data_IF_825527449155
#
_entry.id   IF_825527449155
#
_cell.length_a   1.000
_cell.length_b   1.000
_cell.length_c   1.000
_cell.angle_alpha   90.00
_cell.angle_beta   90.00
_cell.angle_gamma   90.00
#
_symmetry.space_group_name_H-M   'P 1'
#
loop_
_entity.id
_entity.type
_entity.pdbx_description
1 polymer ?
#
# COMPACT_ATOMS: atom_id res chain seq x y z
N UNK A 1 22.81 3.32 5.85
CA UNK A 1 21.74 2.55 6.67
C UNK A 1 21.05 1.77 5.92
N UNK A 2 21.19 0.89 5.91
CA UNK A 2 20.60 -0.26 4.55
C UNK A 2 18.92 -0.73 4.84
N UNK A 3 17.90 -0.22 4.30
CA UNK A 3 16.76 -0.80 4.20
C UNK A 3 16.84 -2.14 3.00
N UNK A 4 15.78 -2.99 3.28
CA UNK A 4 15.49 -3.78 2.92
C UNK A 4 15.25 -3.90 0.89
N UNK A 5 16.35 -4.55 0.30
CA UNK A 5 16.40 -4.50 -0.90
C UNK A 5 15.23 -5.77 -1.30
N UNK A 6 14.46 -5.35 -2.84
CA UNK A 6 14.05 -6.29 -3.42
C UNK A 6 15.63 -7.26 -3.99
N UNK A 7 15.17 -8.71 -3.58
CA UNK A 7 16.35 -9.57 -4.24
C UNK A 7 15.87 -10.07 -5.68
N UNK A 8 16.58 -10.33 -6.58
CA UNK A 8 16.75 -11.04 -7.70
C UNK A 8 15.76 -12.17 -7.31
N UNK A 9 14.74 -12.29 -8.40
CA UNK A 9 14.16 -13.83 -8.28
C UNK A 9 12.87 -13.82 -8.25
N UNK A 10 12.01 -14.64 -8.58
CA UNK A 10 10.19 -14.85 -8.88
C UNK A 10 9.60 -14.69 -7.53
N UNK A 11 10.61 -14.98 -6.46
CA UNK A 11 9.62 -15.46 -5.20
C UNK A 11 9.08 -14.63 -4.55
N UNK A 12 9.72 -13.28 -4.57
CA UNK A 12 9.42 -12.13 -3.99
C UNK A 12 8.38 -10.99 -4.81
N UNK A 13 8.25 -11.49 -6.11
CA UNK A 13 7.17 -11.29 -6.95
C UNK A 13 5.67 -11.45 -7.11
N UNK A 14 5.71 -12.83 -6.20
CA UNK A 14 3.98 -12.80 -5.85
C UNK A 14 3.36 -12.22 -4.75
N UNK A 15 4.33 -11.89 -4.06
CA UNK A 15 3.41 -10.89 -2.85
C UNK A 15 3.30 -9.27 -4.09
N UNK A 16 3.80 -8.86 -4.54
CA UNK A 16 3.55 -7.36 -5.64
C UNK A 16 2.30 -8.07 -6.47
N UNK A 17 2.44 -9.34 -6.46
CA UNK A 17 1.31 -9.39 -7.97
C UNK A 17 -0.11 -9.79 -7.07
N UNK A 18 0.31 -10.53 -5.86
CA UNK A 18 -1.44 -10.12 -5.01
C UNK A 18 -1.81 -9.12 -4.76
N UNK A 19 -1.07 -7.85 -4.14
CA UNK A 19 -1.12 -6.72 -3.95
C UNK A 19 -1.54 -5.54 -5.48
N UNK A 20 -1.37 -5.84 -6.24
CA UNK A 20 -1.42 -5.34 -7.54
C UNK A 20 -2.86 -6.24 -8.14
N UNK A 21 -3.11 -7.28 -7.98
CA UNK A 21 -4.52 -7.72 -8.16
C UNK A 21 -5.45 -7.71 -6.75
N UNK A 22 -5.42 -7.18 -6.37
CA UNK A 22 -5.98 -7.26 -5.25
C UNK A 22 -6.55 -5.74 -5.05
N UNK A 23 -5.48 -4.35 -5.55
CA UNK A 23 -5.65 -3.48 -6.29
C UNK A 23 -6.42 -3.10 -7.35
N UNK A 24 -6.18 -3.80 -8.34
CA UNK A 24 -6.98 -3.71 -9.41
C UNK A 24 -8.24 -3.96 -9.85
N UNK A 25 -8.69 -5.04 -9.24
CA UNK A 25 -10.02 -5.73 -9.13
C UNK A 25 -10.85 -4.91 -8.00
N UNK A 26 -10.28 -4.48 -7.30
CA UNK A 26 -11.50 -3.26 -6.37
C UNK A 26 -11.65 -2.24 -6.56
N UNK A 27 -10.28 -1.70 -7.38
CA UNK A 27 -10.50 -0.82 -8.39
C UNK A 27 -11.77 -0.57 -10.03
N UNK A 28 -11.79 -1.92 -10.04
CA UNK A 28 -12.48 -2.08 -11.45
C UNK A 28 -13.89 -1.92 -11.12
N UNK A 29 -14.30 -2.94 -9.90
CA UNK A 29 -15.51 -3.41 -9.53
C UNK A 29 -16.52 -2.53 -8.49
N UNK A 30 -17.39 -2.24 -8.71
CA UNK A 30 -18.03 -1.75 -7.73
C UNK A 30 -18.57 -2.63 -6.56
N UNK A 31 -19.07 -4.10 -6.59
CA UNK A 31 -19.47 -4.39 -5.93
C UNK A 31 -18.81 -5.24 -5.51
N UNK A 32 -18.46 -5.62 -4.21
CA UNK A 32 -18.15 -6.83 -3.25
C UNK A 32 -17.98 -7.88 -3.28
N UNK A 33 -19.47 -7.94 -3.66
CA UNK A 33 -19.08 -9.69 -3.69
C UNK A 33 -18.88 -10.55 -5.18
N UNK A 34 -18.81 -9.65 -5.96
CA UNK A 34 -18.10 -9.91 -7.15
C UNK A 34 -16.86 -9.89 -7.32
N UNK A 35 -16.24 -8.80 -6.33
CA UNK A 35 -14.67 -8.23 -6.13
C UNK A 35 -14.36 -10.00 -5.15
N UNK A 36 -15.11 -10.51 -4.08
CA UNK A 36 -15.19 -11.76 -3.22
C UNK A 36 -14.79 -12.60 -3.80
N UNK A 37 -15.90 -13.24 -4.88
CA UNK A 37 -15.93 -14.55 -6.07
C UNK A 37 -14.93 -13.88 -6.83
N UNK A 38 -14.40 -13.08 -7.11
CA UNK A 38 -13.40 -13.02 -8.35
C UNK A 38 -11.69 -13.56 -7.59
N UNK A 39 -11.88 -13.12 -6.04
CA UNK A 39 -10.54 -13.26 -5.28
C UNK A 39 -10.30 -14.78 -5.30
N UNK A 40 -12.00 -15.22 -4.63
CA UNK A 40 -11.90 -16.33 -4.46
C UNK A 40 -11.67 -17.52 -5.54
N UNK A 41 -12.20 -17.10 -6.87
CA UNK A 41 -11.77 -18.18 -7.71
C UNK A 41 -10.36 -18.08 -8.43
N UNK A 42 -9.74 -16.91 -8.62
CA UNK A 42 -8.20 -16.73 -8.55
C UNK A 42 -7.39 -17.12 -7.66
N UNK A 43 -7.48 -17.23 -6.04
CA UNK A 43 -6.39 -17.68 -5.52
C UNK A 43 -7.04 -19.45 -4.94
N UNK A 44 -8.15 -19.91 -5.40
CA UNK A 44 -8.32 -21.32 -5.20
C UNK A 44 -8.66 -21.29 -3.67
N UNK A 45 -9.25 -20.18 -3.07
CA UNK A 45 -9.16 -20.10 -1.34
C UNK A 45 -11.17 -19.95 -1.35
N UNK A 46 -11.92 -21.02 -1.08
CA UNK A 46 -13.41 -20.21 -0.55
C UNK A 46 -13.77 -19.68 0.49
N UNK A 47 -12.47 -20.03 0.90
CA UNK A 47 -12.40 -19.03 2.71
C UNK A 47 -11.78 -17.48 2.29
N UNK A 48 -11.46 -16.93 1.56
CA UNK A 48 -10.97 -15.63 1.52
C UNK A 48 -12.09 -14.74 1.38
N UNK A 49 -11.81 -13.32 2.00
CA UNK A 49 -12.64 -12.75 2.92
C UNK A 49 -12.62 -11.37 2.41
N UNK A 50 -13.24 -10.67 2.27
CA UNK A 50 -12.75 -9.28 1.92
C UNK A 50 -14.15 -8.33 2.71
N UNK A 51 -13.24 -7.52 3.60
CA UNK A 51 -13.55 -5.78 3.98
C UNK A 51 -13.79 -4.82 3.28
N UNK A 52 -14.81 -4.19 2.99
CA UNK A 52 -14.71 -3.00 2.19
C UNK A 52 -14.88 -1.88 3.11
N UNK A 53 -13.46 -0.51 3.21
CA UNK A 53 -13.64 0.26 3.68
C UNK A 53 -14.15 1.61 3.16
N UNK A 54 -15.10 2.85 3.79
CA UNK A 54 -15.42 3.84 2.81
C UNK A 54 -14.94 4.97 4.23
N UNK A 55 -15.21 5.94 3.95
CA UNK A 55 -14.49 7.27 4.55
C UNK A 55 -15.95 7.88 5.06
N UNK A 56 -16.93 7.54 4.84
CA UNK A 56 -18.81 8.42 4.82
C UNK A 56 -18.54 9.87 3.71
N UNK A 57 -17.38 10.81 3.77
CA UNK A 57 -17.24 11.46 2.86
C UNK A 57 -17.45 11.54 1.58
N UNK A 58 -16.72 9.84 1.21
CA UNK A 58 -16.78 9.82 -0.17
C UNK A 58 -17.77 8.85 -0.94
N UNK A 59 -18.78 8.84 -2.01
CA UNK A 59 -19.89 7.74 -2.14
C UNK A 59 -18.59 6.56 -2.51
N UNK A 60 -18.00 6.34 -3.08
CA UNK A 60 -17.08 5.46 -3.37
C UNK A 60 -16.11 4.45 -2.51
N UNK A 61 -15.71 3.36 -2.44
CA UNK A 61 -14.87 2.77 -1.40
C UNK A 61 -13.30 3.14 -1.66
N UNK A 62 -12.45 3.13 -0.30
CA UNK A 62 -11.07 3.71 -0.68
C UNK A 62 -10.13 2.84 -0.36
N UNK A 63 -10.60 1.32 0.64
CA UNK A 63 -9.73 0.50 0.71
C UNK A 63 -10.70 -1.06 0.98
N UNK A 64 -10.01 -1.77 0.86
CA UNK A 64 -10.33 -2.87 1.32
C UNK A 64 -9.22 -3.81 2.30
N UNK A 65 -10.19 -4.96 3.06
CA UNK A 65 -8.95 -5.95 3.64
C UNK A 65 -9.23 -7.04 2.71
N UNK A 66 -8.49 -7.71 2.59
CA UNK A 66 -8.52 -8.83 1.94
C UNK A 66 -8.01 -10.13 3.24
N UNK A 67 -8.53 -11.22 3.78
CA UNK A 67 -7.68 -12.38 4.00
C UNK A 67 -7.95 -13.55 3.78
N UNK A 68 -7.21 -14.62 3.99
CA UNK A 68 -6.99 -15.91 3.37
C UNK A 68 -6.62 -16.68 4.91
N UNK A 69 -5.73 -17.80 4.45
CA UNK A 69 -5.89 -18.86 5.39
C UNK A 69 -4.90 -18.10 6.26
N UNK A 70 -3.75 -17.25 6.00
CA UNK A 70 -2.44 -16.94 6.80
C UNK A 70 -2.07 -15.63 6.10
N UNK A 71 -2.27 -14.97 5.13
CA UNK A 71 -2.44 -13.95 4.64
C UNK A 71 -3.78 -12.84 4.95
N UNK A 72 -3.30 -11.36 5.49
CA UNK A 72 -3.86 -10.37 5.88
C UNK A 72 -3.16 -9.21 4.36
N UNK A 73 -4.49 -8.38 3.75
CA UNK A 73 -3.77 -7.77 2.27
C UNK A 73 -4.68 -6.45 2.95
N UNK A 74 -4.33 -5.42 3.17
CA UNK A 74 -4.85 -3.68 3.55
C UNK A 74 -4.74 -2.86 2.31
N UNK A 75 -5.33 -2.92 1.54
CA UNK A 75 -5.05 -2.25 0.35
C UNK A 75 -5.77 -1.09 -0.21
N UNK A 76 -5.55 -0.06 -0.14
CA UNK A 76 -6.17 1.78 0.12
C UNK A 76 -5.65 1.60 -1.95
N UNK A 77 -7.25 2.23 -2.12
CA UNK A 77 -7.29 2.08 -3.81
C UNK A 77 -6.89 3.79 -4.04
N UNK A 78 -7.20 3.74 -5.23
CA UNK A 78 -6.53 5.01 -6.32
C UNK A 78 -7.74 5.92 -5.86
N UNK A 79 -7.64 6.91 -7.05
CA UNK A 79 -8.50 8.24 -7.01
C UNK A 79 -9.40 7.92 -7.37
N UNK A 80 -11.18 8.37 -6.88
CA UNK A 80 -12.23 8.52 -7.78
C UNK A 80 -11.38 9.69 -8.92
N UNK A 81 -12.17 9.61 -9.95
CA UNK A 81 -11.90 10.84 -11.38
C UNK A 81 -12.28 11.83 -11.17
N UNK A 82 -13.05 12.10 -9.94
CA UNK A 82 -13.41 13.45 -9.22
C UNK A 82 -12.84 14.35 -8.54
N UNK A 83 -11.74 13.20 -8.11
CA UNK A 83 -10.37 13.85 -7.03
C UNK A 83 -9.25 13.88 -7.01
N UNK A 84 -8.79 13.79 -8.71
CA UNK A 84 -7.93 13.88 -9.07
C UNK A 84 -7.07 15.30 -8.88
N UNK A 85 -7.66 16.58 -8.95
CA UNK A 85 -7.08 17.68 -7.85
C UNK A 85 -6.96 17.59 -6.49
N UNK A 86 -7.15 16.76 -5.74
CA UNK A 86 -6.80 17.05 -4.20
C UNK A 86 -5.48 15.59 -4.50
N UNK A 87 -4.38 15.73 -5.09
CA UNK A 87 -3.27 15.50 -5.60
C UNK A 87 -2.25 16.43 -5.36
N UNK A 88 -2.67 17.95 -5.85
CA UNK A 88 -2.48 19.02 -5.75
C UNK A 88 -2.22 19.78 -4.18
N UNK A 89 -1.45 20.53 -3.70
CA UNK A 89 -0.98 20.96 -3.02
C UNK A 89 -1.03 22.59 -3.12
N UNK A 90 -1.60 23.65 -1.60
CA UNK A 90 -1.01 24.97 -1.38
C UNK A 90 -0.34 25.14 -0.35
N UNK A 91 1.10 25.86 -0.16
CA UNK A 91 1.31 26.62 1.06
C UNK A 91 0.94 27.42 1.62
N UNK A 92 -0.45 27.49 1.50
CA UNK A 92 -1.36 28.38 2.03
C UNK A 92 -2.58 27.42 3.28
N UNK A 93 -3.56 28.21 3.37
CA UNK A 93 -4.71 27.67 4.31
C UNK A 93 -6.17 27.13 3.32
N UNK A 94 -6.05 25.99 3.18
CA UNK A 94 -6.90 25.13 2.65
C UNK A 94 -8.13 25.96 1.67
N UNK A 95 -7.52 26.52 0.84
CA UNK A 95 -8.36 27.70 0.22
C UNK A 95 -9.76 27.16 -0.80
N UNK A 96 -10.66 27.03 -0.97
CA UNK A 96 -11.94 26.56 -2.00
C UNK A 96 -11.45 24.46 -2.01
N UNK A 97 -11.32 24.38 -0.81
CA UNK A 97 -11.02 22.64 -0.29
C UNK A 97 -9.96 22.37 -1.27
N UNK A 98 -9.11 22.98 -1.09
CA UNK A 98 -7.54 22.35 -1.89
C UNK A 98 -6.67 21.81 -0.50
N UNK A 99 -5.81 20.83 -0.69
CA UNK A 99 -5.27 20.25 0.08
C UNK A 99 -3.85 20.99 0.94
N UNK A 100 -3.79 21.21 1.87
CA UNK A 100 -2.48 21.95 2.52
C UNK A 100 -1.57 20.83 3.41
N UNK A 101 -0.28 21.49 4.05
CA UNK A 101 0.46 21.23 4.95
C UNK A 101 -0.67 21.46 6.00
N UNK A 102 -0.52 20.10 6.80
CA UNK A 102 -0.54 19.69 8.61
C UNK A 102 0.47 19.12 9.15
N UNK A 103 0.92 19.75 10.51
CA UNK A 103 2.07 18.72 10.92
C UNK A 103 1.64 18.15 11.67
N UNK A 104 2.23 17.01 12.29
CA UNK A 104 2.48 15.96 12.64
C UNK A 104 3.62 15.92 13.47
N UNK A 105 4.23 15.33 14.64
CA UNK A 105 5.30 15.19 15.24
C UNK A 105 6.21 15.93 14.59
N UNK A 106 5.94 17.92 14.26
CA UNK A 106 6.97 18.20 13.74
C UNK A 106 6.95 18.07 12.16
N UNK A 107 6.46 17.05 11.67
CA UNK A 107 6.54 16.83 9.91
C UNK A 107 5.36 17.77 9.06
N UNK A 108 5.63 17.75 8.03
CA UNK A 108 4.33 18.65 7.10
C UNK A 108 3.88 17.40 6.40
N UNK A 109 2.27 16.98 6.92
CA UNK A 109 2.13 15.71 5.84
C UNK A 109 0.92 16.50 5.12
N UNK A 110 0.34 15.43 4.50
CA UNK A 110 -0.82 16.06 2.79
C UNK A 110 -2.03 15.98 3.80
N UNK A 111 -2.82 17.44 4.21
CA UNK A 111 -4.23 17.08 4.91
C UNK A 111 -5.06 16.12 3.81
N UNK A 112 -5.14 16.14 3.13
CA UNK A 112 -6.34 15.29 1.82
C UNK A 112 -6.22 13.68 2.71
N UNK A 113 -5.10 13.01 2.47
CA UNK A 113 -4.40 11.82 3.00
C UNK A 113 -4.35 11.53 4.38
N UNK A 114 -4.02 12.16 5.24
CA UNK A 114 -4.19 12.38 6.52
C UNK A 114 -5.97 12.24 6.58
N UNK A 115 -6.89 13.09 6.48
CA UNK A 115 -7.98 13.22 6.60
C UNK A 115 -8.47 12.03 6.10
N UNK A 116 -8.39 11.37 5.13
CA UNK A 116 -8.73 10.14 4.18
C UNK A 116 -8.55 8.86 5.43
N UNK A 117 -7.36 8.60 5.81
CA UNK A 117 -6.41 7.88 6.60
C UNK A 117 -7.46 7.69 8.18
N UNK A 118 -7.41 9.08 8.94
CA UNK A 118 -8.36 9.14 10.01
C UNK A 118 -9.40 8.76 9.97
N UNK A 119 -10.22 8.84 8.93
CA UNK A 119 -12.07 8.34 8.58
C UNK A 119 -12.17 7.06 8.82
N UNK A 120 -10.98 6.35 7.83
CA UNK A 120 -10.83 5.01 7.49
C UNK A 120 -10.31 4.25 8.72
N UNK A 121 -9.83 4.79 9.70
CA UNK A 121 -8.51 3.97 10.71
C UNK A 121 -9.53 3.13 12.05
N UNK A 122 -10.52 3.55 12.08
CA UNK A 122 -11.21 2.11 13.12
C UNK A 122 -11.98 1.17 12.16
N UNK A 123 -12.80 1.23 11.29
CA UNK A 123 -13.16 0.47 10.23
C UNK A 123 -12.06 -0.47 9.69
N UNK A 124 -10.37 0.25 10.03
CA UNK A 124 -9.38 -0.63 9.17
C UNK A 124 -9.23 -1.58 10.57
N UNK A 125 -8.93 -1.19 11.31
CA UNK A 125 -8.51 -1.35 12.74
C UNK A 125 -9.41 -2.46 13.00
N UNK A 126 -11.11 -2.47 13.31
CA UNK A 126 -11.88 -3.47 12.99
C UNK A 126 -11.71 -4.60 12.48
N UNK A 127 -11.56 -3.90 10.84
CA UNK A 127 -11.39 -5.56 9.91
C UNK A 127 -10.44 -6.42 9.86
N UNK A 128 -9.18 -5.71 10.43
CA UNK A 128 -7.98 -6.01 10.80
C UNK A 128 -7.92 -7.12 11.71
N UNK A 129 -8.81 -6.99 13.11
CA UNK A 129 -9.25 -7.59 14.41
C UNK A 129 -9.86 -8.74 14.02
N UNK A 130 -10.74 -8.36 12.77
CA UNK A 130 -11.97 -9.03 12.62
C UNK A 130 -11.18 -10.71 11.75
N UNK A 131 -10.21 -9.87 11.10
CA UNK A 131 -9.43 -11.18 10.19
C UNK A 131 -8.58 -11.85 11.42
N UNK A 132 -7.91 -11.23 12.02
CA UNK A 132 -7.42 -12.10 12.80
C UNK A 132 -7.97 -12.84 13.96
N UNK A 133 -8.92 -12.49 14.46
CA UNK A 133 -10.20 -13.47 15.31
C UNK A 133 -10.49 -14.40 14.49
N UNK A 134 -10.97 -14.51 13.18
CA UNK A 134 -11.50 -15.42 12.54
C UNK A 134 -10.10 -16.39 11.56
N UNK A 135 -8.93 -16.23 11.72
CA UNK A 135 -8.57 -17.00 11.61
C UNK A 135 -7.72 -17.61 13.05
N UNK A 136 -7.86 -17.36 13.78
CA UNK A 136 -7.62 -17.71 15.23
C UNK A 136 -8.19 -18.43 15.19
N UNK A 137 -10.00 -18.80 14.91
CA UNK A 137 -11.25 -19.47 15.23
C UNK A 137 -10.84 -21.05 14.39
N UNK A 138 -9.90 -20.79 13.18
CA UNK A 138 -9.98 -22.10 12.47
C UNK A 138 -8.42 -22.69 13.26
N UNK A 139 -7.40 -21.95 13.89
CA UNK A 139 -6.79 -22.77 14.08
C UNK A 139 -5.04 -22.41 13.82
N UNK A 140 -5.60 -20.97 12.97
CA UNK A 140 -4.43 -20.32 11.94
C UNK A 140 -4.07 -18.97 13.01
N UNK A 141 -2.85 -18.45 12.47
CA UNK A 141 -2.41 -16.90 12.79
C UNK A 141 -1.68 -16.24 11.71
N UNK A 142 -1.72 -15.02 11.78
CA UNK A 142 -1.55 -14.23 10.44
C UNK A 142 0.25 -14.80 10.40
N UNK A 143 0.56 -15.08 9.11
CA UNK A 143 2.13 -15.05 8.47
C UNK A 143 2.21 -14.21 8.12
N UNK A 144 1.43 -13.14 7.45
CA UNK A 144 1.91 -11.98 6.74
C UNK A 144 0.65 -10.73 6.67
N UNK A 145 0.95 -9.58 6.76
CA UNK A 145 0.28 -8.73 6.50
C UNK A 145 0.79 -7.78 6.04
N UNK A 146 0.35 -7.57 4.79
CA UNK A 146 0.53 -6.51 3.81
C UNK A 146 -0.18 -5.28 3.70
N UNK A 147 0.59 -4.29 3.94
CA UNK A 147 -0.36 -2.63 3.45
C UNK A 147 0.47 -2.80 2.38
N UNK A 148 -0.67 -1.66 1.57
CA UNK A 148 -0.64 -1.41 0.26
C UNK A 148 -1.88 -0.78 -0.22
N UNK A 149 -1.08 0.40 -1.29
CA UNK A 149 -1.84 1.10 -1.60
C UNK A 149 -1.35 1.50 -3.26
N UNK A 150 -1.92 2.43 -4.09
CA UNK A 150 -2.46 2.46 -5.71
C UNK A 150 -2.45 3.88 -5.51
N UNK A 151 -0.98 4.66 -6.52
CA UNK A 151 -1.91 6.69 -6.49
C UNK A 151 -2.01 7.05 -5.45
N UNK A 152 -2.82 7.52 -5.11
CA UNK A 152 -3.28 8.38 -3.91
C UNK A 152 -3.44 7.13 -2.72
N UNK A 153 -4.50 5.98 -2.79
CA UNK A 153 -4.26 5.30 -2.23
C UNK A 153 -2.53 4.56 -1.58
N UNK A 154 -1.59 5.15 -2.20
CA UNK A 154 -0.41 4.95 -1.98
C UNK A 154 -0.08 5.93 -1.24
N UNK A 155 -0.65 7.41 -1.23
CA UNK A 155 -0.28 8.04 -0.17
C UNK A 155 -0.88 8.24 1.16
N UNK A 156 -2.28 7.80 1.31
CA UNK A 156 -3.11 7.47 2.45
C UNK A 156 -2.34 5.79 2.90
N UNK A 157 -1.99 5.00 2.40
CA UNK A 157 -0.68 3.69 2.90
C UNK A 157 -0.08 4.04 3.92
N UNK A 158 0.86 5.68 3.16
CA UNK A 158 1.79 6.06 3.73
C UNK A 158 1.38 6.60 5.06
N UNK A 159 0.28 7.43 5.19
CA UNK A 159 -0.05 7.63 6.48
C UNK A 159 -0.56 6.82 7.17
N UNK A 160 -0.98 5.73 7.09
CA UNK A 160 -1.74 4.57 8.13
C UNK A 160 -0.98 3.44 8.55
N UNK A 161 0.29 3.60 7.81
CA UNK A 161 1.28 2.46 8.06
C UNK A 161 1.86 2.32 9.68
N UNK A 162 2.46 3.34 9.72
CA UNK A 162 2.96 3.30 10.75
C UNK A 162 1.58 3.21 12.39
N UNK A 163 0.64 3.87 12.14
CA UNK A 163 -0.65 3.16 12.91
C UNK A 163 -1.05 2.29 12.86
N UNK A 164 -1.30 1.12 11.66
CA UNK A 164 -1.43 -0.15 11.52
C UNK A 164 -0.40 -1.24 12.40
N UNK A 165 1.21 -0.78 12.50
CA UNK A 165 2.16 -1.34 12.43
C UNK A 165 2.11 -1.12 14.06
N UNK A 166 2.22 0.18 15.11
CA UNK A 166 1.92 0.16 16.38
C UNK A 166 0.42 -0.73 16.62
N UNK A 167 -0.85 -0.62 15.80
CA UNK A 167 -2.15 -1.55 16.05
C UNK A 167 -1.42 -3.54 16.59
N UNK A 168 -0.78 -3.64 15.62
CA UNK A 168 0.05 -5.02 15.73
C UNK A 168 0.55 -5.05 16.59
N UNK A 169 1.57 -3.95 16.97
CA UNK A 169 2.56 -4.18 18.32
C UNK A 169 1.79 -4.00 19.40
N UNK A 170 0.89 -3.30 19.50
CA UNK A 170 -0.01 -3.06 20.62
C UNK A 170 -0.52 -3.82 21.23
N UNK A 171 -1.75 -4.12 20.54
CA UNK A 171 -2.90 -5.37 20.16
C UNK A 171 -2.09 -7.10 20.48
N UNK A 172 -0.98 -7.60 19.41
CA UNK A 172 -0.19 -8.77 19.79
C UNK A 172 0.97 -9.17 19.74
N UNK A 173 1.83 -7.88 19.42
CA UNK A 173 3.12 -7.95 19.65
C UNK A 173 3.76 -7.42 21.40
N UNK A 174 4.83 -7.62 21.03
CA UNK A 174 5.67 -6.85 22.31
C UNK A 174 5.49 -5.59 23.04
N UNK A 175 4.17 -5.20 22.75
CA UNK A 175 3.87 -3.82 23.63
C UNK A 175 2.19 -3.89 24.15
N UNK A 176 1.87 -5.35 23.91
CA UNK A 176 -0.03 -5.93 24.60
C UNK A 176 0.53 -6.73 26.12
N UNK A 177 -0.64 -6.86 26.26
CA UNK A 177 -0.51 -7.65 27.64
C UNK A 177 -0.47 -8.59 27.61
N UNK A 178 -0.41 -9.95 26.53
CA UNK A 178 -0.29 -11.08 26.43
C UNK A 178 0.22 -11.42 24.85
N UNK A 179 1.69 -11.15 24.97
CA UNK A 179 2.46 -11.01 23.43
C UNK A 179 2.06 -12.56 22.51
N UNK A 180 1.77 -12.16 21.25
CA UNK A 180 1.64 -13.90 20.29
C UNK A 180 3.19 -13.98 19.74
N UNK A 181 3.42 -15.01 19.76
CA UNK A 181 4.76 -15.26 19.16
C UNK A 181 4.44 -14.96 17.62
N UNK A 182 3.67 -15.05 17.38
CA UNK A 182 3.48 -14.79 15.81
C UNK A 182 3.78 -12.98 15.28
N UNK A 183 3.22 -11.87 16.13
CA UNK A 183 3.63 -10.96 16.31
C UNK A 183 4.58 -10.17 16.90
N UNK A 184 5.74 -10.64 17.52
CA UNK A 184 6.96 -9.94 18.12
C UNK A 184 7.50 -9.16 17.15
N UNK A 185 8.20 -8.29 17.71
CA UNK A 185 9.34 -7.42 16.83
C UNK A 185 10.25 -7.82 16.77
N UNK A 186 10.57 -9.28 16.67
CA UNK A 186 11.36 -9.95 15.87
C UNK A 186 11.27 -10.75 14.85
N UNK A 187 9.74 -10.64 14.73
CA UNK A 187 8.73 -11.73 13.50
C UNK A 187 8.44 -10.69 12.48
N UNK A 188 8.72 -9.15 12.99
CA UNK A 188 8.13 -8.02 12.14
C UNK A 188 8.39 -8.34 10.88
N UNK A 189 9.73 -8.40 10.18
CA UNK A 189 10.43 -8.76 8.89
C UNK A 189 9.48 -9.79 7.98
N UNK A 190 9.33 -10.65 8.63
CA UNK A 190 8.79 -11.49 7.70
C UNK A 190 7.25 -11.07 7.68
N UNK A 191 6.54 -10.66 9.03
CA UNK A 191 5.10 -10.51 9.20
C UNK A 191 4.84 -9.13 8.15
N UNK A 192 5.08 -8.14 7.86
CA UNK A 192 4.75 -7.11 7.76
C UNK A 192 5.36 -6.38 6.44
N UNK A 193 4.83 -5.90 5.48
CA UNK A 193 5.56 -5.30 4.02
C UNK A 193 4.45 -3.84 3.76
N UNK A 194 5.27 -3.27 3.33
CA UNK A 194 4.49 -1.93 2.50
C UNK A 194 4.76 -2.09 1.33
N UNK A 195 4.24 -2.13 -0.10
CA UNK A 195 4.26 -2.16 -1.11
C UNK A 195 3.74 -1.06 -1.52
N UNK A 196 3.91 -0.46 -2.31
CA UNK A 196 3.03 0.38 -3.59
C UNK A 196 3.13 0.46 -4.85
N UNK A 197 2.14 1.12 -5.57
CA UNK A 197 2.06 1.30 -7.13
C UNK A 197 1.84 2.94 -7.31
N UNK A 198 2.91 3.21 -7.99
CA UNK A 198 2.46 5.05 -8.61
C UNK A 198 2.25 5.55 -7.38
N UNK A 199 2.75 5.23 -6.27
CA UNK A 199 2.25 6.04 -4.93
C UNK A 199 2.20 7.64 -4.89
N UNK A 200 1.86 8.15 -4.54
CA UNK A 200 1.34 10.36 -4.20
C UNK A 200 1.83 10.15 -3.26
N UNK A 201 2.85 11.20 -3.33
CA UNK A 201 3.75 11.09 -1.64
C UNK A 201 3.24 12.23 -0.85
N UNK A 202 2.92 11.33 0.79
CA UNK A 202 2.03 12.54 1.77
C UNK A 202 2.58 12.78 2.26
N UNK A 203 3.88 13.42 2.67
CA UNK A 203 4.80 13.74 3.83
C UNK A 203 6.16 14.57 3.32
N UNK A 204 6.41 15.46 3.96
CA UNK A 204 7.95 15.81 3.77
C UNK A 204 8.91 14.90 3.97
N UNK A 205 10.32 15.15 3.88
CA UNK A 205 11.46 14.56 4.24
C UNK A 205 11.79 14.34 5.45
N UNK A 206 11.07 15.30 6.48
CA UNK A 206 11.42 14.65 7.62
C UNK A 206 9.98 13.60 8.47
N UNK A 207 8.96 13.18 7.89
CA UNK A 207 8.55 12.47 7.63
C UNK A 207 9.02 10.96 7.25
N UNK A 208 9.34 11.11 6.21
CA UNK A 208 9.98 10.01 5.46
C UNK A 208 10.96 9.54 6.55
N UNK A 209 12.09 10.28 6.53
CA UNK A 209 13.35 9.55 7.45
C UNK A 209 12.51 9.26 8.96
N UNK A 210 11.65 9.64 9.62
CA UNK A 210 11.23 8.69 10.54
C UNK A 210 10.40 7.58 10.12
N UNK A 211 9.85 7.44 8.90
CA UNK A 211 9.22 5.98 8.54
C UNK A 211 10.56 5.22 8.03
N UNK A 212 11.66 5.75 7.08
CA UNK A 212 12.65 4.66 6.96
C UNK A 212 13.08 3.96 8.22
N UNK A 213 13.82 4.86 8.97
CA UNK A 213 14.10 5.10 10.48
C UNK A 213 12.96 3.27 10.99
N UNK A 214 11.35 3.62 10.52
CA UNK A 214 11.11 2.60 11.39
C UNK A 214 11.05 1.21 10.24
N UNK A 215 11.34 1.60 9.37
CA UNK A 215 11.24 0.56 8.39
C UNK A 215 13.24 -0.42 8.77
N UNK A 216 14.03 0.35 8.62
CA UNK A 216 15.09 -0.10 9.06
C UNK A 216 14.89 -0.51 10.61
N UNK A 217 14.40 -0.41 11.62
CA UNK A 217 14.32 -0.93 12.92
C UNK A 217 13.37 -2.13 13.22
N UNK A 218 12.75 -2.43 12.12
CA UNK A 218 12.47 -3.87 11.79
C UNK A 218 12.46 -4.59 10.92
N UNK A 219 13.52 -4.09 10.18
CA UNK A 219 13.78 -4.81 8.64
C UNK A 219 12.37 -5.04 8.42
N UNK A 220 11.56 -4.24 7.60
CA UNK A 220 10.13 -4.34 6.51
C UNK A 220 10.63 -4.17 5.54
N UNK A 221 9.78 -4.63 4.34
CA UNK A 221 10.03 -5.21 2.88
C UNK A 221 9.23 -3.46 3.03
N UNK A 222 9.76 -1.97 2.52
CA UNK A 222 9.53 -1.55 2.15
C UNK A 222 9.79 -0.85 0.42
N UNK A 223 8.60 -1.63 -0.44
CA UNK A 223 8.91 -1.12 -1.55
C UNK A 223 8.35 -0.16 -2.55
N UNK A 224 8.40 0.30 -3.54
CA UNK A 224 7.67 1.08 -4.39
C UNK A 224 7.76 1.26 -5.34
N UNK A 225 6.69 0.93 -6.03
CA UNK A 225 7.06 0.60 -7.95
C UNK A 225 6.64 1.79 -9.01
N UNK A 226 6.87 2.13 -9.62
CA UNK A 226 6.34 3.71 -10.31
C UNK A 226 7.27 2.95 -12.16
N UNK A 227 6.06 3.06 -12.66
CA UNK A 227 6.65 3.33 -13.99
C UNK A 227 7.43 4.41 -14.94
N UNK A 228 8.20 4.45 -15.81
CA UNK A 228 9.31 5.48 -16.08
C UNK A 228 8.64 6.51 -16.99
N UNK A 229 7.16 5.91 -17.61
CA UNK A 229 6.38 6.59 -18.13
C UNK A 229 4.72 7.49 -17.69
N UNK A 230 5.29 7.50 -15.84
CA UNK A 230 4.18 7.43 -15.13
C UNK A 230 4.32 9.18 -15.20
N UNK A 231 3.24 9.72 -15.54
CA UNK A 231 3.21 11.14 -15.56
C UNK A 231 2.71 11.79 -14.28
N UNK A 232 2.41 11.18 -13.47
CA UNK A 232 1.55 11.53 -12.35
C UNK A 232 2.52 11.82 -11.27
N UNK A 233 3.78 11.88 -11.64
CA UNK A 233 4.87 12.10 -10.58
C UNK A 233 5.09 13.49 -10.81
N UNK A 234 4.59 14.28 -11.74
CA UNK A 234 4.52 15.27 -11.96
C UNK A 234 4.13 16.91 -11.59
N UNK A 235 2.65 15.87 -11.12
CA UNK A 235 1.65 16.77 -10.56
C UNK A 235 1.78 17.06 -8.81
N UNK A 236 2.68 15.82 -8.08
CA UNK A 236 3.16 16.15 -7.40
C UNK A 236 3.88 17.46 -7.28
N UNK A 237 3.47 17.98 -5.70
CA UNK A 237 3.87 19.21 -5.48
C UNK A 237 5.53 19.30 -5.13
N UNK A 238 6.23 19.95 -4.92
CA UNK A 238 7.80 19.65 -4.96
C UNK A 238 8.43 19.01 -3.41
N UNK A 239 7.88 19.80 -2.83
CA UNK A 239 7.90 19.31 -0.57
C UNK A 239 7.69 18.19 -0.65
N UNK A 240 7.03 17.20 -1.98
CA UNK A 240 6.42 15.85 -1.72
C UNK A 240 7.72 14.79 -2.39
N UNK A 241 8.38 15.53 -3.36
CA UNK A 241 9.80 14.29 -3.86
C UNK A 241 10.18 14.21 -3.08
N UNK A 242 10.24 13.85 -2.22
CA UNK A 242 10.85 12.84 -0.47
C UNK A 242 10.29 11.14 -1.01
N UNK A 243 11.46 10.36 -0.45
CA UNK A 243 10.98 8.93 -1.07
C UNK A 243 10.98 8.05 -0.01
N UNK A 244 9.93 7.31 0.39
CA UNK A 244 9.96 5.90 1.39
C UNK A 244 10.81 4.94 0.97
N UNK A 245 11.32 4.11 1.64
CA UNK A 245 11.41 2.80 1.34
C UNK A 245 12.54 2.71 0.19
N UNK A 246 12.69 1.42 -0.75
CA UNK A 246 13.37 2.07 -2.25
C UNK A 246 12.21 2.06 -3.06
N UNK A 247 12.30 3.08 -4.22
CA UNK A 247 11.62 3.34 -5.15
C UNK A 247 12.41 2.34 -6.66
N UNK A 248 11.52 1.86 -7.22
CA UNK A 248 11.90 1.11 -7.84
C UNK A 248 11.31 1.68 -9.34
N UNK A 249 11.80 2.27 -10.39
CA UNK A 249 11.20 2.72 -11.66
C UNK A 249 11.87 1.26 -12.65
N UNK A 250 10.72 0.92 -13.00
CA UNK A 250 10.14 -0.07 -13.64
C UNK A 250 10.29 0.62 -15.69
N UNK A 251 12.04 0.09 -16.36
CA UNK A 251 11.97 0.83 -17.13
C UNK A 251 11.73 0.19 -18.46
N UNK A 252 11.79 0.87 -19.47
CA UNK A 252 11.08 0.71 -21.16
C UNK A 252 11.23 -0.41 -21.29
N UNK A 253 12.50 -1.20 -20.95
CA UNK A 253 12.79 -2.80 -21.56
C UNK A 253 11.75 -3.95 -20.86
N UNK A 254 11.40 -3.85 -19.93
CA UNK A 254 10.53 -4.04 -18.85
C UNK A 254 8.90 -3.92 -19.05
N UNK A 255 8.61 -2.87 -19.29
CA UNK A 255 7.04 -2.38 -19.38
C UNK A 255 6.42 -2.21 -20.85
N UNK A 256 7.58 -2.08 -21.83
CA UNK A 256 7.16 -1.85 -23.22
C UNK A 256 5.84 -2.86 -23.72
N UNK A 257 5.74 -3.68 -23.14
CA UNK A 257 4.64 -5.12 -23.58
C UNK A 257 3.94 -5.07 -23.31
N UNK A 258 3.51 -4.13 -22.09
CA UNK A 258 2.30 -3.85 -21.52
C UNK A 258 2.18 -2.32 -21.46
N UNK A 259 2.41 -1.73 -22.51
CA UNK A 259 2.28 -0.69 -22.42
C UNK A 259 0.81 0.36 -22.44
N UNK A 260 -0.21 -0.65 -23.12
CA UNK A 260 -1.57 -0.52 -23.52
C UNK A 260 -2.40 -0.38 -21.76
N UNK A 261 -1.80 -1.08 -21.01
CA UNK A 261 -2.46 -1.73 -19.86
C UNK A 261 -2.22 -0.74 -18.56
N UNK A 262 -1.06 0.33 -18.81
CA UNK A 262 -0.44 1.71 -17.91
C UNK A 262 -2.04 2.42 -18.75
N UNK A 263 -2.33 2.31 -19.90
CA UNK A 263 -2.91 3.56 -20.05
C UNK A 263 -2.38 4.84 -20.73
N UNK A 264 -2.74 5.84 -21.06
CA UNK A 264 -2.44 6.90 -21.83
C UNK A 264 -1.53 7.50 -21.52
N UNK A 265 -1.41 7.89 -19.90
CA UNK A 265 -0.26 8.65 -18.70
C UNK A 265 0.35 7.81 -18.23
N UNK A 266 0.50 6.27 -18.35
CA UNK A 266 1.42 5.12 -18.05
C UNK A 266 0.99 4.83 -16.69
N UNK A 267 0.04 5.46 -15.62
CA UNK A 267 -0.62 5.47 -14.42
C UNK A 267 -1.17 4.30 -14.10
N UNK A 268 -1.94 3.17 -14.78
CA UNK A 268 -2.73 2.35 -14.45
C UNK A 268 -2.52 0.79 -13.98
N UNK A 269 -3.11 0.93 -12.89
CA UNK A 269 -2.94 -0.56 -11.78
C UNK A 269 -2.77 -1.68 -12.47
N UNK A 270 -3.17 -2.08 -13.87
CA UNK A 270 -3.48 -2.95 -14.93
C UNK A 270 -2.18 -3.31 -14.91
N UNK A 271 -1.11 -2.39 -15.41
CA UNK A 271 0.22 -2.31 -15.88
C UNK A 271 0.88 -2.95 -15.12
N UNK A 272 1.11 -2.41 -14.00
CA UNK A 272 1.66 -2.59 -12.53
C UNK A 272 1.35 -4.18 -12.43
N UNK A 273 0.01 -5.00 -12.56
CA UNK A 273 -0.07 -6.12 -12.26
C UNK A 273 0.48 -7.13 -13.42
N UNK A 274 0.44 -6.62 -14.73
CA UNK A 274 1.00 -7.16 -15.93
C UNK A 274 2.72 -7.95 -15.57
N UNK A 275 3.25 -6.63 -15.40
CA UNK A 275 4.61 -6.55 -14.91
C UNK A 275 4.88 -7.16 -13.87
N UNK A 276 4.16 -7.65 -12.21
CA UNK A 276 4.29 -8.62 -11.21
C UNK A 276 4.24 -9.79 -11.99
N UNK A 277 2.68 -10.23 -13.01
CA UNK A 277 2.59 -11.72 -12.83
C UNK A 277 3.86 -11.98 -13.85
N UNK A 278 4.32 -11.08 -14.97
CA UNK A 278 5.92 -11.62 -15.91
C UNK A 278 6.86 -11.87 -14.75
N UNK A 279 7.21 -11.15 -14.23
CA UNK A 279 8.19 -11.40 -13.09
C UNK A 279 7.85 -12.50 -11.99
N UNK A 280 6.77 -12.94 -11.87
CA UNK A 280 6.68 -13.78 -10.91
C UNK A 280 6.62 -15.01 -11.73
N UNK A 281 6.28 -15.19 -12.84
CA UNK A 281 6.42 -16.55 -14.15
C UNK A 281 7.88 -16.46 -14.78
N UNK A 282 9.22 -16.43 -14.04
CA UNK A 282 10.21 -16.39 -14.76
C UNK A 282 10.82 -15.15 -15.61
N UNK A 283 9.83 -13.79 -15.67
CA UNK A 283 10.73 -12.81 -16.23
C UNK A 283 11.94 -12.45 -15.79
N UNK A 284 12.97 -11.98 -17.00
CA UNK A 284 14.36 -11.63 -16.84
C UNK A 284 14.56 -9.89 -16.71
N UNK A 285 13.34 -9.19 -16.27
CA UNK A 285 13.83 -7.87 -16.14
C UNK A 285 14.62 -7.33 -14.63
N UNK A 286 15.25 -7.00 -15.12
CA UNK A 286 16.02 -5.94 -13.98
C UNK A 286 15.36 -4.92 -13.84
N UNK A 287 15.35 -4.64 -12.10
CA UNK A 287 14.79 -3.75 -11.45
C UNK A 287 15.46 -3.19 -10.39
N UNK A 288 15.76 -1.88 -11.13
CA UNK A 288 16.89 -1.13 -10.45
C UNK A 288 16.24 0.32 -9.74
N UNK A 289 16.58 0.19 -8.49
CA UNK A 289 16.13 1.07 -7.32
C UNK A 289 16.67 2.46 -7.77
N UNK A 290 16.22 3.68 -7.95
CA UNK A 290 16.36 4.82 -8.12
C UNK A 290 17.16 5.39 -6.97
N UNK A 291 17.08 4.82 -5.61
CA UNK A 291 17.92 5.57 -4.73
C UNK A 291 19.26 4.14 -4.36
N UNK A 292 20.08 4.74 -4.39
CA UNK A 292 21.03 4.08 -3.03
C UNK A 292 21.38 4.52 -1.97
N UNK A 293 20.46 4.29 -0.70
CA UNK A 293 20.97 4.68 0.63
C UNK A 293 22.50 4.04 0.86
#
# INVERSE_FOLDING_TARGET
MQLVRLQGGPSQWNDVKDAADILWRSTHSPDINDITTALRDHYQNPTLSVSELWTDFNASRRAVVVYNTDKITIAFLGSDPNELHMNTWTDGSGWLGIPYPVFENGNRIHSFFRDMWHAMRQATFDALDSAVQDMAARGATPKQIIVTGFSMGGGISIMAFTDILERIRHTWGDQSGSPQSWARDEVLRELVQHITFAAVAAGDIGYYTVLNDLYHKYQIRAWDFMNHRDWTVHIHHWSFRSWRGYRYVLPDAMVRQFGDEFGGNGHGIWGYLRVAEWMAGDGDGQVDSVYNY
#
